data_IF_793242628387
#
_entry.id   IF_793242628387
#
_cell.length_a   1.000
_cell.length_b   1.000
_cell.length_c   1.000
_cell.angle_alpha   90.00
_cell.angle_beta   90.00
_cell.angle_gamma   90.00
#
_symmetry.space_group_name_H-M   'P 1'
#
loop_
_entity.id
_entity.type
_entity.pdbx_description
1 polymer ?
#
# COMPACT_ATOMS: atom_id res chain seq x y z
N UNK A 1 72.22 -5.55 37.22
CA UNK A 1 70.21 -5.08 36.98
C UNK A 1 69.86 -4.93 38.40
N UNK A 2 70.03 -3.47 38.58
CA UNK A 2 69.52 -3.05 39.93
C UNK A 2 67.47 -3.36 39.90
N UNK A 3 67.30 -4.64 40.73
CA UNK A 3 65.66 -4.65 41.41
C UNK A 3 65.23 -3.91 41.44
N UNK A 4 64.20 -3.31 41.05
CA UNK A 4 63.46 -1.77 41.11
C UNK A 4 62.16 -2.83 42.19
N UNK A 5 62.45 -2.56 43.45
CA UNK A 5 61.34 -2.89 44.53
C UNK A 5 59.65 -2.55 44.05
N UNK A 6 59.00 -3.48 43.77
CA UNK A 6 58.19 -3.95 43.86
C UNK A 6 56.84 -2.39 44.59
N UNK A 7 55.88 -2.48 44.38
CA UNK A 7 55.09 -1.69 45.06
C UNK A 7 55.07 -2.33 46.68
N UNK A 8 54.83 -1.52 47.55
CA UNK A 8 54.79 -2.61 49.31
C UNK A 8 52.96 -2.42 49.10
N UNK A 9 52.67 -3.27 50.03
CA UNK A 9 51.21 -3.95 50.15
C UNK A 9 50.51 -2.09 50.77
N UNK A 10 50.75 -1.64 51.25
CA UNK A 10 50.69 -0.12 51.65
C UNK A 10 49.86 0.61 50.00
N UNK A 11 51.28 0.26 48.91
CA UNK A 11 50.32 1.40 47.77
C UNK A 11 49.37 0.40 47.20
N UNK A 12 49.48 -1.01 47.52
CA UNK A 12 48.38 -1.36 46.97
C UNK A 12 47.31 -0.96 47.46
N UNK A 13 47.01 -1.40 48.62
CA UNK A 13 45.50 -0.76 49.81
C UNK A 13 45.17 0.33 49.10
N UNK A 14 45.90 1.44 48.78
CA UNK A 14 45.88 2.85 48.65
C UNK A 14 45.30 3.17 47.00
N UNK A 15 46.02 2.52 46.45
CA UNK A 15 45.34 2.49 44.08
C UNK A 15 44.04 1.92 44.73
N UNK A 16 43.76 0.47 45.48
CA UNK A 16 42.44 -0.04 45.81
C UNK A 16 41.13 1.03 46.22
N UNK A 17 42.11 1.58 47.52
CA UNK A 17 40.93 2.49 48.00
C UNK A 17 40.32 3.95 47.13
N UNK A 18 41.49 4.32 46.23
CA UNK A 18 41.47 5.14 45.46
C UNK A 18 40.35 5.25 44.26
N UNK A 19 40.51 3.90 43.64
CA UNK A 19 39.93 3.20 42.57
C UNK A 19 38.07 3.04 43.13
N UNK A 20 37.90 2.48 44.28
CA UNK A 20 36.81 2.57 44.76
C UNK A 20 36.25 3.77 45.24
N UNK A 21 36.99 4.81 45.76
CA UNK A 21 36.39 5.99 45.71
C UNK A 21 36.04 6.47 44.08
N UNK A 22 36.69 6.54 43.31
CA UNK A 22 36.56 6.96 42.04
C UNK A 22 35.30 6.72 41.10
N UNK A 23 35.14 4.78 41.49
CA UNK A 23 34.07 4.29 41.16
C UNK A 23 32.54 4.62 41.72
N UNK A 24 32.51 5.32 43.16
CA UNK A 24 31.58 5.72 43.94
C UNK A 24 31.46 7.15 43.11
N UNK A 25 31.92 7.65 43.06
CA UNK A 25 31.95 9.04 42.43
C UNK A 25 31.40 8.96 40.98
N UNK A 26 31.71 7.92 39.97
CA UNK A 26 31.42 7.50 38.77
C UNK A 26 29.94 7.26 39.00
N UNK A 27 29.77 6.41 39.73
CA UNK A 27 28.55 5.70 40.02
C UNK A 27 27.29 7.37 40.23
N UNK A 28 27.35 8.28 40.99
CA UNK A 28 27.39 9.38 41.81
C UNK A 28 26.77 10.46 40.27
N UNK A 29 28.08 10.61 39.44
CA UNK A 29 27.91 11.08 38.82
C UNK A 29 26.98 10.84 37.51
N UNK A 30 26.67 9.59 37.36
CA UNK A 30 26.26 8.80 36.46
C UNK A 30 23.99 9.05 36.84
N UNK A 31 24.27 8.66 38.31
CA UNK A 31 22.73 9.17 38.71
C UNK A 31 22.24 10.56 39.01
N UNK A 32 23.32 11.47 39.26
CA UNK A 32 22.89 12.40 38.75
C UNK A 32 22.79 13.16 37.55
N UNK A 33 23.38 12.90 36.55
CA UNK A 33 23.23 12.96 34.92
C UNK A 33 21.71 12.33 34.62
N UNK A 34 21.80 11.24 35.04
CA UNK A 34 20.38 10.51 34.80
C UNK A 34 19.07 11.49 35.46
N UNK A 35 18.74 11.89 36.72
CA UNK A 35 18.28 12.80 36.92
C UNK A 35 17.88 14.00 36.35
N UNK A 36 18.87 14.70 36.23
CA UNK A 36 18.66 15.75 35.10
C UNK A 36 18.33 15.49 34.16
N UNK A 37 18.68 14.09 32.82
CA UNK A 37 17.79 14.17 32.02
C UNK A 37 16.50 13.86 31.99
N UNK A 38 16.16 12.88 32.87
CA UNK A 38 14.83 12.31 33.55
C UNK A 38 13.70 14.10 33.52
N UNK A 39 14.41 15.24 34.73
CA UNK A 39 14.49 16.36 34.78
C UNK A 39 13.87 17.29 33.45
N UNK A 40 14.77 17.24 32.06
CA UNK A 40 14.90 17.64 30.95
C UNK A 40 13.78 17.30 29.82
N UNK A 41 13.48 15.97 30.23
CA UNK A 41 12.79 15.57 29.51
C UNK A 41 11.12 15.39 29.98
N UNK A 42 11.09 15.69 31.33
CA UNK A 42 9.48 16.45 31.76
C UNK A 42 9.05 17.72 31.67
N UNK A 43 10.46 18.55 31.69
CA UNK A 43 9.96 19.79 30.70
C UNK A 43 9.74 20.14 29.46
N UNK A 44 10.88 18.83 28.65
CA UNK A 44 10.35 19.03 27.51
C UNK A 44 9.19 18.74 27.16
N UNK A 45 8.42 17.06 27.98
CA UNK A 45 6.79 16.98 27.28
C UNK A 45 5.93 17.92 27.63
N UNK A 46 6.17 18.83 28.85
CA UNK A 46 5.09 19.99 29.42
C UNK A 46 5.45 20.98 27.89
N UNK A 47 6.41 21.05 27.56
CA UNK A 47 6.10 22.23 26.69
C UNK A 47 5.82 21.65 25.31
N UNK A 48 5.98 20.19 24.89
CA UNK A 48 5.60 20.04 23.77
C UNK A 48 3.88 19.25 23.93
N UNK A 49 3.47 19.46 25.47
CA UNK A 49 1.94 19.78 25.44
C UNK A 49 1.14 21.04 24.99
N UNK A 50 1.85 22.06 25.94
CA UNK A 50 1.93 23.72 25.76
C UNK A 50 1.86 23.63 24.08
N UNK A 51 2.28 23.38 23.39
CA UNK A 51 2.29 23.54 22.30
C UNK A 51 1.74 23.03 21.46
N UNK A 52 1.36 21.42 21.80
CA UNK A 52 0.32 21.03 20.93
C UNK A 52 -0.99 21.33 21.20
N UNK A 53 -1.18 21.98 22.03
CA UNK A 53 -2.49 22.86 22.88
C UNK A 53 -2.55 23.75 21.98
N UNK A 54 -1.95 24.51 21.94
CA UNK A 54 -1.95 26.36 21.48
C UNK A 54 -2.06 25.66 19.67
N UNK A 55 -1.11 24.70 19.30
CA UNK A 55 -1.48 24.87 17.77
C UNK A 55 -2.24 23.60 17.05
N UNK A 56 -3.17 23.15 17.95
CA UNK A 56 -4.20 22.21 17.74
C UNK A 56 -4.64 22.12 16.30
N UNK A 57 -5.31 23.21 15.84
CA UNK A 57 -6.14 23.58 15.16
C UNK A 57 -4.70 23.08 13.42
N UNK A 58 -3.66 23.60 13.76
CA UNK A 58 -2.65 23.40 12.51
C UNK A 58 -2.09 22.25 12.29
N UNK A 59 -2.26 21.71 13.44
CA UNK A 59 -1.67 20.18 13.50
C UNK A 59 -2.65 19.44 12.57
N UNK A 60 -4.00 19.39 12.75
CA UNK A 60 -5.24 18.83 11.87
C UNK A 60 -5.20 19.56 10.52
N UNK A 61 -4.92 20.58 10.19
CA UNK A 61 -5.50 21.19 9.24
C UNK A 61 -4.07 21.16 8.35
N UNK A 62 -3.04 21.20 8.69
CA UNK A 62 -2.18 21.62 7.82
C UNK A 62 -1.43 20.02 7.97
N UNK A 63 -0.92 19.18 7.10
CA UNK A 63 -0.61 18.12 6.97
C UNK A 63 1.30 18.11 7.11
N UNK A 64 1.30 19.02 6.23
CA UNK A 64 3.14 19.12 6.57
C UNK A 64 3.43 19.86 8.21
N UNK A 65 3.04 20.28 8.46
CA UNK A 65 2.99 20.68 10.33
C UNK A 65 3.15 19.54 11.02
N UNK A 66 1.66 19.33 10.46
CA UNK A 66 1.85 17.62 11.58
C UNK A 66 2.84 16.43 11.54
N UNK A 67 3.49 16.57 9.88
CA UNK A 67 4.47 15.83 9.78
C UNK A 67 5.90 16.16 10.85
N UNK A 68 5.96 17.78 10.30
CA UNK A 68 6.89 18.14 11.70
C UNK A 68 7.01 17.91 13.15
N UNK A 69 5.31 17.87 13.56
CA UNK A 69 4.89 17.55 14.88
C UNK A 69 5.42 16.34 15.05
N UNK A 70 5.29 15.12 13.82
CA UNK A 70 5.64 14.10 14.48
C UNK A 70 7.40 13.79 14.57
N UNK A 71 7.80 14.43 13.90
CA UNK A 71 9.20 14.19 14.04
C UNK A 71 9.82 14.77 15.20
N UNK A 72 9.42 16.19 15.69
CA UNK A 72 9.97 16.55 16.66
C UNK A 72 9.58 15.15 17.98
N UNK A 73 8.04 14.96 18.17
CA UNK A 73 8.06 13.67 18.80
C UNK A 73 8.94 12.85 18.75
N UNK A 74 9.05 12.57 17.39
CA UNK A 74 10.22 11.22 17.60
C UNK A 74 11.42 11.67 17.66
N UNK A 75 11.89 12.83 17.92
CA UNK A 75 13.10 13.29 18.51
C UNK A 75 13.45 12.69 19.51
N UNK A 76 12.06 13.21 20.65
CA UNK A 76 12.11 13.16 21.85
C UNK A 76 11.92 11.94 22.38
N UNK A 77 11.77 10.60 21.32
CA UNK A 77 11.25 9.36 22.21
C UNK A 77 9.68 9.38 22.47
N UNK A 78 8.99 10.47 21.93
CA UNK A 78 7.44 9.98 22.55
C UNK A 78 6.78 9.91 20.99
N UNK A 79 6.47 8.70 21.36
CA UNK A 79 5.21 8.48 20.37
C UNK A 79 3.57 8.82 20.29
N UNK A 80 3.52 10.12 19.82
CA UNK A 80 1.96 10.55 19.82
C UNK A 80 0.76 9.58 19.58
N UNK A 81 1.06 8.70 18.86
CA UNK A 81 0.11 7.15 18.59
C UNK A 81 0.50 6.09 19.38
N UNK A 82 1.03 6.12 20.47
CA UNK A 82 1.28 4.74 21.22
C UNK A 82 0.03 4.41 21.67
N UNK A 83 -0.18 5.26 22.03
CA UNK A 83 -1.96 4.84 23.26
C UNK A 83 -3.11 5.51 23.01
N UNK A 84 -4.12 5.37 22.38
CA UNK A 84 -5.74 5.78 22.63
C UNK A 84 -5.59 6.48 24.16
N UNK A 85 -5.29 5.85 25.24
CA UNK A 85 -5.24 6.39 26.51
C UNK A 85 -4.30 7.43 26.39
N UNK A 86 -3.50 7.61 25.65
CA UNK A 86 -1.99 8.81 26.14
C UNK A 86 -2.39 10.00 26.24
N UNK A 87 -1.29 10.88 26.54
CA UNK A 87 -2.25 12.37 26.89
C UNK A 87 -2.07 13.34 25.20
N UNK A 88 -1.68 12.55 24.03
CA UNK A 88 -1.64 13.24 22.59
C UNK A 88 -2.85 12.87 22.25
N UNK A 89 -3.62 11.43 22.11
CA UNK A 89 -5.16 11.50 21.99
C UNK A 89 -6.09 12.03 22.63
N UNK A 90 -6.12 12.58 24.25
CA UNK A 90 -6.86 13.42 24.44
C UNK A 90 -6.53 14.60 23.93
N UNK A 91 -5.37 15.25 23.97
CA UNK A 91 -5.42 16.73 23.18
C UNK A 91 -5.89 16.67 22.08
N UNK A 92 -4.97 15.84 21.23
CA UNK A 92 -5.34 16.10 19.79
C UNK A 92 -6.02 15.15 19.19
N UNK A 93 -6.75 14.27 19.49
CA UNK A 93 -7.46 13.41 19.02
C UNK A 93 -6.71 12.62 17.87
N UNK A 94 -5.39 12.88 17.61
CA UNK A 94 -4.72 12.27 16.60
C UNK A 94 -4.66 10.65 16.32
N UNK A 95 -4.88 9.97 17.75
CA UNK A 95 -5.11 8.59 17.75
C UNK A 95 -6.16 7.79 16.71
N UNK A 96 -7.51 9.01 17.40
CA UNK A 96 -8.72 8.56 16.42
C UNK A 96 -8.59 8.86 14.89
N UNK A 97 -7.92 10.03 14.54
CA UNK A 97 -7.53 10.25 13.34
C UNK A 97 -6.71 9.29 12.46
N UNK A 98 -6.16 8.68 12.91
CA UNK A 98 -5.18 7.75 12.46
C UNK A 98 -5.84 6.11 12.58
N UNK A 99 -7.08 5.66 13.37
CA UNK A 99 -7.36 4.66 13.41
C UNK A 99 -8.60 4.90 12.34
N UNK A 100 -9.34 6.10 12.19
CA UNK A 100 -10.39 6.38 10.75
C UNK A 100 -9.74 6.38 9.81
N UNK A 101 -8.28 7.15 9.65
CA UNK A 101 -7.80 6.77 8.11
C UNK A 101 -6.83 5.26 8.54
N UNK A 102 -6.72 4.49 9.02
CA UNK A 102 -6.34 3.43 9.37
C UNK A 102 -7.83 2.26 8.53
N UNK A 103 -8.45 2.45 9.19
CA UNK A 103 -9.63 1.62 8.37
C UNK A 103 -9.80 1.65 7.10
N UNK A 104 -10.00 3.71 6.62
CA UNK A 104 -10.13 3.84 5.26
C UNK A 104 -8.91 3.81 4.14
N UNK A 105 -8.08 3.42 4.68
CA UNK A 105 -6.85 2.12 3.95
C UNK A 105 -6.69 0.89 3.95
N UNK A 106 -7.73 0.37 4.66
CA UNK A 106 -8.01 -0.75 4.19
C UNK A 106 -9.06 -1.52 3.58
N UNK A 107 -10.24 -0.32 3.72
CA UNK A 107 -11.23 -0.19 2.80
C UNK A 107 -10.52 -0.44 1.08
N UNK A 108 -9.93 0.77 0.75
CA UNK A 108 -9.22 0.82 0.01
C UNK A 108 -8.51 -0.53 -0.48
N UNK A 109 -7.66 -1.22 0.16
CA UNK A 109 -7.04 -2.27 -0.40
C UNK A 109 -8.32 -3.68 -0.39
N UNK A 110 -9.16 -3.65 0.15
CA UNK A 110 -10.02 -4.63 -0.09
C UNK A 110 -11.14 -4.74 -1.52
N UNK A 111 -11.45 -3.30 -1.22
CA UNK A 111 -11.74 -2.63 -2.43
C UNK A 111 -10.99 -3.06 -4.11
N UNK A 112 -9.74 -2.56 -4.19
CA UNK A 112 -9.03 -2.88 -4.87
C UNK A 112 -8.67 -4.51 -5.19
N UNK A 113 -8.59 -5.07 -4.01
CA UNK A 113 -8.25 -6.57 -4.17
C UNK A 113 -8.38 -7.52 -5.28
N UNK A 114 -9.59 -7.51 -5.89
CA UNK A 114 -10.21 -8.61 -6.91
C UNK A 114 -9.29 -8.06 -8.22
N UNK A 115 -8.59 -6.92 -8.40
CA UNK A 115 -8.10 -6.32 -9.40
C UNK A 115 -6.89 -6.53 -9.32
N UNK A 116 -5.69 -5.93 -8.07
CA UNK A 116 -4.75 -6.08 -7.85
C UNK A 116 -4.03 -7.33 -7.01
N UNK A 117 -4.79 -8.05 -6.54
CA UNK A 117 -3.95 -9.02 -6.13
C UNK A 117 -3.74 -8.80 -4.29
N UNK A 118 -4.03 -7.77 -4.13
CA UNK A 118 -3.96 -7.05 -2.52
C UNK A 118 -2.60 -5.99 -2.79
N UNK A 119 -2.07 -5.73 -3.77
CA UNK A 119 -0.86 -5.46 -4.16
C UNK A 119 -1.01 -3.69 -4.94
N UNK A 120 -1.07 -2.67 -3.89
CA UNK A 120 -1.77 -1.32 -4.58
C UNK A 120 -0.77 0.14 -4.81
N UNK A 121 -0.09 1.07 -5.30
CA UNK A 121 0.64 2.01 -5.08
C UNK A 121 0.06 2.75 -4.03
N UNK A 122 0.52 3.48 -3.18
CA UNK A 122 0.21 4.40 -2.05
C UNK A 122 -0.19 5.19 -2.70
N UNK A 123 0.02 6.27 -3.84
CA UNK A 123 -0.97 7.34 -4.10
C UNK A 123 -2.26 7.48 -4.28
N UNK A 124 -2.44 5.56 -5.03
CA UNK A 124 -3.68 5.21 -5.25
C UNK A 124 -4.64 5.60 -3.81
N UNK A 125 -4.22 4.50 -2.98
CA UNK A 125 -4.80 4.25 -1.65
C UNK A 125 -5.11 6.25 -1.03
N UNK A 126 -4.00 6.98 -1.28
CA UNK A 126 -4.09 8.14 -1.36
C UNK A 126 -5.19 9.08 -1.77
N UNK A 127 -5.22 8.99 -3.44
CA UNK A 127 -6.53 9.26 -3.43
C UNK A 127 -7.84 8.44 -3.47
N UNK A 128 -8.19 7.44 -2.91
CA UNK A 128 -9.17 6.71 -2.47
C UNK A 128 -9.91 7.42 -1.56
N UNK A 129 -8.69 7.71 -0.40
CA UNK A 129 -8.98 8.03 0.89
C UNK A 129 -9.62 9.45 0.36
N UNK A 130 -8.55 10.45 -0.14
CA UNK A 130 -9.31 11.90 -0.22
C UNK A 130 -10.87 11.94 -1.19
N UNK A 131 -10.84 11.17 -2.03
CA UNK A 131 -11.93 10.88 -2.83
C UNK A 131 -13.48 10.61 -1.73
N UNK A 132 -12.97 9.29 -0.40
CA UNK A 132 -14.17 9.01 0.10
C UNK A 132 -14.51 9.85 1.49
N UNK A 133 -13.49 11.08 1.96
CA UNK A 133 -13.42 11.83 2.86
C UNK A 133 -13.85 13.07 2.14
N UNK A 134 -14.12 12.94 1.38
CA UNK A 134 -15.23 14.35 0.81
C UNK A 134 -13.71 15.55 1.02
N UNK A 135 -14.79 16.80 0.98
CA UNK A 135 -13.79 17.87 0.68
C UNK A 135 -13.53 19.02 2.29
N UNK A 136 -14.79 18.49 3.14
CA UNK A 136 -15.00 18.79 4.56
C UNK A 136 -14.79 18.40 5.86
N UNK A 137 -13.51 17.49 5.29
CA UNK A 137 -12.95 16.24 6.06
C UNK A 137 -11.07 16.81 5.92
N UNK A 138 -10.86 16.95 7.35
CA UNK A 138 -9.34 17.40 7.42
C UNK A 138 -7.98 16.56 6.32
N UNK A 139 -7.27 17.35 5.90
CA UNK A 139 -6.79 16.91 4.65
C UNK A 139 -5.36 15.95 5.23
N UNK A 140 -4.96 14.86 4.64
CA UNK A 140 -4.32 13.72 4.53
C UNK A 140 -3.64 13.94 3.38
N UNK A 141 -1.86 13.76 3.94
CA UNK A 141 -0.93 13.31 2.98
C UNK A 141 -0.40 12.00 3.17
N UNK A 142 0.28 11.30 2.18
CA UNK A 142 1.42 10.07 1.90
C UNK A 142 1.80 9.70 3.04
N UNK A 143 2.48 10.98 4.29
CA UNK A 143 2.95 10.42 5.39
C UNK A 143 1.84 10.23 6.47
N UNK A 144 1.22 10.52 6.34
CA UNK A 144 -0.29 9.55 7.19
C UNK A 144 -0.88 8.93 6.25
N UNK A 145 -0.23 8.13 5.39
CA UNK A 145 -1.18 6.82 5.53
C UNK A 145 0.08 5.73 5.79
N UNK A 146 1.18 6.12 5.59
CA UNK A 146 1.96 5.44 6.06
C UNK A 146 2.26 5.04 7.50
N UNK A 147 2.26 6.31 8.02
CA UNK A 147 1.93 6.36 9.86
C UNK A 147 0.82 5.19 9.75
N UNK A 148 -0.77 5.31 9.31
CA UNK A 148 -1.33 4.80 9.40
C UNK A 148 -1.40 2.98 9.40
N UNK A 149 -0.68 2.54 8.20
CA UNK A 149 -0.11 1.18 7.79
C UNK A 149 0.82 0.92 8.88
N UNK A 150 1.90 1.93 9.40
CA UNK A 150 2.86 1.29 10.57
C UNK A 150 1.79 0.45 12.31
N UNK A 151 0.57 1.45 12.20
CA UNK A 151 0.08 1.07 13.08
C UNK A 151 -1.29 -0.13 13.05
N UNK A 152 -1.32 -0.42 11.23
CA UNK A 152 -2.43 -1.84 11.11
C UNK A 152 -1.20 -2.90 10.98
N UNK A 153 0.12 -2.85 11.05
CA UNK A 153 1.19 -3.80 11.01
C UNK A 153 0.70 -4.52 12.36
N UNK A 154 0.38 -4.02 13.39
CA UNK A 154 0.17 -4.31 15.12
C UNK A 154 -0.83 -5.47 14.85
N UNK A 155 -1.72 -5.70 13.74
CA UNK A 155 -2.89 -6.26 13.93
C UNK A 155 -2.29 -7.73 12.56
N UNK A 156 -1.43 -7.99 12.43
CA UNK A 156 -1.03 -9.26 11.43
C UNK A 156 -0.04 -9.09 10.26
N UNK A 157 0.40 -9.88 9.92
CA UNK A 157 1.79 -9.67 8.69
C UNK A 157 0.80 -9.57 7.41
N UNK A 158 -0.79 -8.76 6.97
CA UNK A 158 -1.13 -8.85 6.44
C UNK A 158 -0.72 -7.10 5.72
N UNK A 159 -0.48 -6.72 6.33
CA UNK A 159 -0.44 -5.41 5.68
C UNK A 159 1.12 -4.79 5.68
N UNK A 160 1.30 -4.09 4.72
CA UNK A 160 2.90 -3.71 4.98
C UNK A 160 2.91 -2.60 3.76
N UNK A 161 3.96 -1.49 3.61
CA UNK A 161 4.36 -0.43 2.75
C UNK A 161 6.13 -1.53 2.28
N UNK A 162 6.21 -1.86 1.13
CA UNK A 162 7.25 -2.00 -0.03
C UNK A 162 7.53 -1.15 -1.08
N UNK A 163 8.63 -0.57 -0.89
CA UNK A 163 9.40 0.07 -1.91
C UNK A 163 9.61 -0.20 -3.67
N UNK A 164 9.27 -0.18 -4.59
CA UNK A 164 9.88 -0.61 -6.01
C UNK A 164 10.06 0.71 -6.28
N UNK A 165 11.27 0.96 -6.90
CA UNK A 165 12.36 1.89 -7.88
C UNK A 165 11.70 2.64 -6.92
N UNK A 166 11.14 4.27 -7.69
CA UNK A 166 10.95 5.87 -6.84
C UNK A 166 9.24 5.42 -6.52
N UNK A 167 8.70 4.29 -6.16
CA UNK A 167 7.34 4.39 -5.84
C UNK A 167 7.30 3.30 -4.26
N UNK A 168 6.07 3.89 -3.42
CA UNK A 168 5.87 3.13 -2.84
C UNK A 168 4.36 2.40 -2.57
N UNK A 169 4.50 1.25 -2.13
CA UNK A 169 3.38 0.23 -2.60
C UNK A 169 2.73 -0.30 -1.25
N UNK A 170 1.37 -0.32 -1.03
CA UNK A 170 0.70 -1.08 -0.04
C UNK A 170 0.20 -2.49 -0.41
N UNK A 171 0.63 -3.48 0.89
CA UNK A 171 0.81 -4.62 0.86
C UNK A 171 -0.58 -5.18 1.68
N UNK A 172 -1.53 -5.82 1.36
CA UNK A 172 -2.75 -6.03 2.14
C UNK A 172 -2.83 -7.73 2.36
N UNK A 173 -2.04 -8.23 1.44
CA UNK A 173 -1.94 -9.74 1.58
C UNK A 173 -0.56 -10.33 1.69
N UNK A 174 -0.29 -11.21 2.62
CA UNK A 174 1.39 -12.01 2.84
C UNK A 174 1.00 -12.34 1.07
N UNK A 175 1.86 -11.56 0.41
CA UNK A 175 2.22 -12.48 -0.64
C UNK A 175 3.77 -11.93 -0.49
N UNK A 176 4.71 -13.14 -1.01
CA UNK A 176 5.94 -13.00 -1.30
C UNK A 176 6.07 -12.20 -2.66
N UNK A 177 6.74 -11.20 -2.54
CA UNK A 177 7.30 -10.32 -3.80
C UNK A 177 8.42 -10.81 -3.81
N UNK A 178 9.00 -11.39 -5.17
CA UNK A 178 10.14 -11.94 -5.14
C UNK A 178 11.20 -10.59 -6.38
N UNK A 179 12.67 -10.74 -6.02
CA UNK A 179 13.67 -9.98 -6.59
C UNK A 179 12.80 -10.14 -8.32
N UNK A 180 12.68 -11.10 -8.72
CA UNK A 180 12.11 -11.31 -10.31
C UNK A 180 11.17 -10.62 -10.56
N UNK A 181 9.99 -10.64 -9.35
CA UNK A 181 8.58 -9.92 -9.38
C UNK A 181 9.08 -7.88 -9.35
N UNK A 182 9.85 -7.50 -8.68
CA UNK A 182 10.19 -6.38 -8.41
C UNK A 182 10.68 -6.04 -9.67
N UNK A 183 11.35 -6.28 -9.92
CA UNK A 183 12.04 -6.30 -11.31
C UNK A 183 10.92 -5.87 -12.42
N UNK A 184 9.86 -7.04 -13.02
CA UNK A 184 9.30 -6.97 -13.57
C UNK A 184 7.84 -6.14 -13.39
N UNK A 185 8.05 -5.47 -12.02
CA UNK A 185 6.63 -4.53 -11.67
C UNK A 185 7.43 -3.15 -12.11
N UNK A 186 8.97 -3.06 -11.95
CA UNK A 186 9.80 -2.12 -12.36
C UNK A 186 9.76 -1.59 -13.79
N UNK A 187 9.61 -2.22 -14.52
CA UNK A 187 9.56 -2.42 -16.21
C UNK A 187 8.34 -2.03 -16.41
N UNK A 188 7.45 -2.69 -15.97
CA UNK A 188 5.93 -2.22 -16.05
C UNK A 188 5.85 -0.86 -15.43
N UNK A 189 6.22 -0.77 -14.54
CA UNK A 189 6.28 1.14 -14.39
C UNK A 189 6.85 1.72 -15.02
N UNK A 190 8.16 1.71 -15.94
CA UNK A 190 8.59 2.27 -17.23
C UNK A 190 7.22 2.46 -18.37
N UNK A 191 6.80 1.37 -18.41
CA UNK A 191 6.07 0.96 -19.93
C UNK A 191 4.69 1.49 -19.50
N UNK A 192 4.65 2.36 -18.45
CA UNK A 192 2.84 2.29 -18.64
C UNK A 192 1.70 1.73 -18.47
N UNK A 193 2.78 0.38 -17.31
CA UNK A 193 1.38 -0.82 -16.58
C UNK A 193 2.00 -2.13 -17.27
N UNK A 194 2.42 -1.97 -18.01
CA UNK A 194 2.36 -3.64 -19.16
C UNK A 194 3.67 -3.68 -20.03
N UNK A 195 4.00 -4.91 -20.29
CA UNK A 195 4.64 -5.21 -21.21
C UNK A 195 4.73 -6.88 -21.84
N UNK A 196 5.62 -6.71 -23.16
CA UNK A 196 4.88 -8.02 -24.26
C UNK A 196 6.26 -9.00 -22.94
N UNK A 197 6.21 -10.28 -23.20
CA UNK A 197 7.73 -11.14 -23.35
C UNK A 197 9.25 -10.48 -23.63
N UNK A 198 8.92 -10.41 -24.93
CA UNK A 198 9.92 -9.55 -25.81
C UNK A 198 10.60 -8.55 -25.09
N UNK A 199 9.92 -7.10 -24.64
CA UNK A 199 9.64 -6.13 -24.23
C UNK A 199 11.18 -6.37 -22.56
N UNK A 200 10.54 -7.85 -21.75
CA UNK A 200 10.75 -8.39 -20.84
C UNK A 200 12.32 -8.90 -20.96
N UNK A 201 12.60 -9.70 -22.52
CA UNK A 201 13.81 -10.29 -22.50
C UNK A 201 14.42 -8.96 -23.02
N UNK A 202 14.16 -7.97 -23.70
CA UNK A 202 15.01 -7.21 -23.79
C UNK A 202 15.74 -6.21 -22.70
N UNK A 203 14.80 -5.95 -21.44
CA UNK A 203 14.81 -4.94 -20.77
C UNK A 203 15.78 -5.80 -19.67
N UNK A 204 15.38 -6.75 -19.63
CA UNK A 204 16.42 -7.61 -18.62
C UNK A 204 17.35 -8.80 -19.14
N UNK A 205 17.74 -9.10 -20.62
CA UNK A 205 18.47 -9.80 -20.97
C UNK A 205 18.50 -11.47 -20.19
N UNK A 206 17.14 -11.38 -19.24
CA UNK A 206 17.02 -12.99 -18.87
C UNK A 206 16.56 -13.96 -20.17
N UNK A 207 16.73 -15.42 -19.68
CA UNK A 207 16.10 -16.50 -20.09
C UNK A 207 14.58 -16.59 -20.32
N UNK A 208 14.12 -16.73 -21.26
CA UNK A 208 12.82 -16.89 -21.72
C UNK A 208 12.00 -17.98 -20.72
N UNK A 209 12.31 -18.74 -20.43
CA UNK A 209 11.98 -19.79 -19.28
C UNK A 209 11.90 -19.03 -17.93
N UNK A 210 12.84 -18.55 -17.46
CA UNK A 210 13.15 -17.59 -15.88
C UNK A 210 11.69 -17.38 -16.22
N UNK A 211 11.55 -15.86 -17.30
CA UNK A 211 10.45 -15.21 -17.16
C UNK A 211 9.19 -15.31 -17.78
N UNK A 212 9.02 -16.67 -18.14
CA UNK A 212 7.82 -17.54 -17.73
C UNK A 212 7.66 -17.87 -16.39
N UNK A 213 8.28 -18.60 -15.58
CA UNK A 213 8.19 -18.69 -14.50
C UNK A 213 8.23 -17.73 -13.47
N UNK A 214 8.86 -16.67 -13.66
CA UNK A 214 8.60 -15.41 -12.90
C UNK A 214 6.92 -14.90 -13.03
N UNK A 215 6.62 -14.54 -14.06
CA UNK A 215 5.01 -14.35 -14.78
C UNK A 215 4.25 -15.47 -14.40
N UNK A 216 4.50 -16.81 -14.63
CA UNK A 216 4.00 -17.64 -13.46
C UNK A 216 3.32 -17.30 -12.53
N UNK A 217 4.33 -17.07 -11.42
CA UNK A 217 4.39 -16.96 -10.16
C UNK A 217 3.39 -15.40 -9.75
N UNK A 218 3.84 -14.47 -10.41
CA UNK A 218 2.85 -13.38 -10.42
C UNK A 218 1.69 -13.73 -10.76
N UNK A 219 1.07 -14.38 -11.68
CA UNK A 219 0.03 -14.74 -12.27
C UNK A 219 -0.50 -15.42 -10.80
N UNK A 220 0.00 -16.18 -10.47
CA UNK A 220 -0.93 -17.06 -9.35
C UNK A 220 -0.86 -16.12 -8.08
N UNK A 221 -0.51 -15.21 -8.22
CA UNK A 221 -0.28 -14.19 -6.82
C UNK A 221 -1.38 -12.99 -7.05
N UNK A 222 -1.86 -13.00 -8.20
CA UNK A 222 -2.70 -12.11 -8.76
C UNK A 222 -2.12 -10.42 -8.69
N UNK A 223 -1.20 -10.58 -9.30
CA UNK A 223 0.10 -9.56 -9.41
C UNK A 223 -0.24 -8.79 -10.74
N UNK A 224 -0.49 -9.74 -11.74
CA UNK A 224 -0.55 -9.57 -13.14
C UNK A 224 -1.90 -10.28 -13.70
N UNK A 225 -2.46 -9.57 -14.78
CA UNK A 225 -3.16 -9.77 -15.49
C UNK A 225 -2.26 -10.20 -16.99
N UNK A 226 -3.25 -11.68 -17.90
CA UNK A 226 -2.49 -11.73 -19.42
C UNK A 226 -3.87 -11.15 -20.09
N UNK A 227 -3.28 -10.73 -20.85
CA UNK A 227 -3.92 -10.10 -22.14
C UNK A 227 -3.43 -10.78 -23.61
N UNK A 228 -4.15 -11.88 -23.99
CA UNK A 228 -4.25 -12.73 -25.13
C UNK A 228 -4.95 -11.79 -26.20
N UNK A 229 -3.97 -11.14 -27.21
CA UNK A 229 -4.42 -10.06 -28.37
C UNK A 229 -5.61 -10.57 -29.63
N UNK A 230 -6.46 -10.44 -30.18
CA UNK A 230 -6.95 -11.36 -31.02
C UNK A 230 -5.99 -11.71 -32.33
N UNK A 231 -6.20 -13.06 -32.75
CA UNK A 231 -4.52 -13.23 -33.73
C UNK A 231 -3.99 -13.86 -32.91
N UNK A 232 -3.40 -13.77 -31.76
CA UNK A 232 -3.02 -14.49 -31.26
C UNK A 232 -2.73 -15.78 -30.82
N UNK A 233 -2.18 -16.62 -31.34
CA UNK A 233 -2.27 -18.27 -31.73
C UNK A 233 -2.20 -18.76 -30.36
N UNK A 234 -3.34 -19.64 -29.52
CA UNK A 234 -2.84 -20.56 -28.54
C UNK A 234 -2.14 -21.24 -28.68
N UNK A 235 -0.94 -21.00 -27.68
CA UNK A 235 -0.12 -21.52 -27.13
C UNK A 235 -0.15 -23.29 -27.19
N UNK A 236 -1.61 -23.41 -27.83
CA UNK A 236 -1.41 -24.92 -27.98
C UNK A 236 -2.11 -25.69 -29.12
N UNK A 237 -1.76 -25.08 -30.50
CA UNK A 237 -2.23 -25.43 -31.70
C UNK A 237 -0.91 -26.53 -32.02
N UNK A 238 -0.51 -27.83 -31.70
CA UNK A 238 0.31 -28.50 -32.52
C UNK A 238 -0.15 -29.00 -33.64
N UNK A 239 -0.69 -28.74 -34.96
CA UNK A 239 -1.29 -29.71 -35.92
C UNK A 239 -0.58 -28.92 -37.49
N UNK A 240 -0.66 -29.84 -38.09
CA UNK A 240 0.28 -29.96 -39.59
C UNK A 240 0.31 -28.67 -40.30
N UNK A 241 0.91 -27.53 -40.64
CA UNK A 241 1.27 -26.74 -41.46
C UNK A 241 0.57 -27.47 -42.88
N UNK A 242 -0.63 -26.30 -43.30
CA UNK A 242 -1.17 -25.88 -44.30
C UNK A 242 -0.71 -24.60 -44.60
N UNK A 243 0.36 -24.70 -46.23
CA UNK A 243 0.64 -23.67 -46.88
C UNK A 243 -0.42 -22.62 -47.47
N UNK A 244 0.19 -21.36 -47.42
CA UNK A 244 -0.28 -20.12 -47.94
C UNK A 244 -1.52 -19.10 -47.61
N UNK A 245 -0.67 -18.29 -46.70
CA UNK A 245 -1.03 -17.27 -46.56
C UNK A 245 -0.93 -16.44 -45.55
N UNK A 246 -0.19 -15.33 -46.01
CA UNK A 246 0.69 -14.64 -44.43
C UNK A 246 -0.65 -14.01 -43.72
N UNK A 247 -0.61 -14.60 -42.63
CA UNK A 247 -1.40 -14.66 -41.28
C UNK A 247 -1.03 -13.01 -40.89
N UNK A 248 -2.01 -12.36 -40.61
CA UNK A 248 -1.45 -10.99 -39.85
C UNK A 248 -0.79 -11.00 -38.64
N UNK A 249 0.45 -9.96 -38.44
CA UNK A 249 1.29 -10.06 -37.49
C UNK A 249 0.42 -10.55 -36.64
N UNK A 250 0.23 -11.73 -35.80
CA UNK A 250 -0.14 -11.96 -34.13
C UNK A 250 0.39 -10.48 -33.38
N UNK A 251 -0.51 -9.80 -32.85
CA UNK A 251 -0.20 -8.45 -31.55
C UNK A 251 0.49 -9.75 -30.54
N UNK A 252 1.53 -9.18 -30.14
CA UNK A 252 2.44 -10.17 -28.86
C UNK A 252 1.41 -9.97 -27.71
N UNK A 253 1.44 -11.38 -27.04
CA UNK A 253 0.73 -10.96 -25.88
C UNK A 253 1.26 -10.06 -24.95
N UNK A 254 0.15 -9.59 -23.66
CA UNK A 254 1.06 -8.57 -23.17
C UNK A 254 0.73 -9.00 -21.57
N UNK A 255 1.45 -8.45 -20.46
CA UNK A 255 1.52 -8.66 -19.00
C UNK A 255 1.30 -7.26 -18.66
N UNK A 256 -0.37 -7.16 -17.64
CA UNK A 256 -0.44 -6.16 -17.33
C UNK A 256 -0.46 -6.45 -15.72
N UNK A 257 0.37 -5.66 -15.21
CA UNK A 257 0.56 -5.06 -13.81
C UNK A 257 -0.62 -4.01 -12.92
N UNK A 258 -1.55 -4.45 -12.44
CA UNK A 258 -2.22 -3.70 -11.87
C UNK A 258 -1.80 -2.85 -10.87
N UNK A 259 -1.01 -2.79 -10.43
CA UNK A 259 -0.44 -2.25 -8.89
C UNK A 259 0.29 -1.28 -9.43
N UNK A 260 1.05 -1.06 -10.49
CA UNK A 260 1.43 0.20 -10.96
C UNK A 260 0.79 0.64 -12.06
N UNK A 261 -0.36 0.46 -12.40
CA UNK A 261 -1.16 0.82 -13.60
C UNK A 261 -3.10 0.40 -12.99
N UNK A 262 -3.50 1.45 -12.69
CA UNK A 262 -4.89 1.56 -12.27
C UNK A 262 -5.63 2.35 -13.96
N UNK A 263 -5.09 1.70 -15.52
CA UNK A 263 -6.16 2.81 -16.24
C UNK A 263 -5.72 3.95 -16.44
N UNK A 264 -4.27 5.00 -15.54
CA UNK A 264 -3.93 5.97 -16.55
C UNK A 264 -2.73 5.79 -17.76
N UNK A 265 -3.20 4.72 -18.88
CA UNK A 265 -2.82 4.20 -19.78
C UNK A 265 -3.54 3.59 -20.96
N UNK A 266 -4.51 3.02 -20.20
CA UNK A 266 -5.89 2.49 -21.60
C UNK A 266 -6.28 3.73 -21.93
N UNK A 267 -6.37 5.15 -21.64
CA UNK A 267 -6.53 5.94 -23.12
C UNK A 267 -5.75 6.07 -24.18
N UNK A 268 -4.11 5.74 -23.73
CA UNK A 268 -2.85 5.69 -24.68
C UNK A 268 -3.50 4.65 -25.42
N UNK A 269 -3.39 3.29 -24.96
CA UNK A 269 -2.95 2.67 -25.44
C UNK A 269 -4.17 1.99 -26.20
N UNK A 270 -5.84 2.27 -26.08
CA UNK A 270 -7.08 2.08 -26.30
C UNK A 270 -6.94 3.18 -27.39
N UNK A 271 -6.18 4.14 -27.53
CA UNK A 271 -5.83 5.27 -28.65
C UNK A 271 -5.31 4.69 -29.66
N UNK A 272 -4.24 3.65 -29.13
CA UNK A 272 -2.93 3.36 -29.91
C UNK A 272 -3.61 2.22 -30.69
N UNK A 273 -4.24 1.11 -30.17
CA UNK A 273 -5.10 -0.23 -30.40
C UNK A 273 -6.18 -0.34 -31.10
N UNK A 274 -6.66 1.46 -30.84
CA UNK A 274 -8.62 1.37 -31.11
C UNK A 274 -9.72 0.76 -30.70
N UNK A 275 -9.29 0.60 -29.36
CA UNK A 275 -10.36 0.69 -28.47
C UNK A 275 -11.40 1.14 -27.49
N UNK A 276 -10.83 2.56 -27.95
CA UNK A 276 -11.38 3.91 -27.32
C UNK A 276 -13.19 3.50 -27.25
N UNK A 277 -13.80 2.91 -28.02
CA UNK A 277 -15.28 2.38 -27.97
C UNK A 277 -15.75 1.46 -27.24
N UNK A 278 -14.85 1.06 -26.12
CA UNK A 278 -15.06 -0.75 -25.48
C UNK A 278 -15.35 -0.03 -23.70
N UNK A 279 -16.43 0.09 -23.33
CA UNK A 279 -16.88 0.38 -22.17
C UNK A 279 -15.41 -0.26 -20.78
N UNK A 280 -15.11 0.42 -20.23
CA UNK A 280 -14.32 -0.08 -19.41
C UNK A 280 -14.90 -0.94 -18.23
N UNK A 281 -14.25 -2.31 -17.65
CA UNK A 281 -15.35 -2.77 -16.55
C UNK A 281 -14.72 -1.82 -15.13
N UNK A 282 -16.00 -1.72 -14.37
CA UNK A 282 -16.17 -1.20 -12.92
C UNK A 282 -15.28 -1.24 -12.37
N UNK A 283 -14.24 -2.07 -12.52
CA UNK A 283 -12.97 -2.60 -11.67
C UNK A 283 -11.99 -1.83 -12.06
N UNK A 284 -11.75 -1.33 -13.20
CA UNK A 284 -10.59 -0.88 -13.58
C UNK A 284 -9.84 0.94 -12.87
N UNK A 285 -11.48 0.95 -12.15
CA UNK A 285 -10.68 2.86 -11.72
C UNK A 285 -11.46 2.38 -10.16
N UNK A 286 -10.44 1.82 -8.81
CA UNK A 286 -10.58 1.77 -8.01
C UNK A 286 -11.25 3.33 -7.44
N UNK A 287 -10.72 4.10 -7.94
CA UNK A 287 -11.21 5.61 -7.76
C UNK A 287 -12.83 5.45 -7.45
N UNK A 288 -13.50 4.77 -8.14
CA UNK A 288 -15.01 4.67 -8.53
C UNK A 288 -15.38 3.62 -7.49
N UNK A 289 -14.85 2.57 -7.35
CA UNK A 289 -15.41 1.43 -7.04
C UNK A 289 -15.94 1.70 -5.15
N UNK A 290 -17.22 1.81 -4.53
CA UNK A 290 -18.05 1.48 -3.64
C UNK A 290 -18.41 -0.15 -3.44
N UNK A 291 -18.01 -0.21 -1.98
CA UNK A 291 -18.60 -1.59 -1.52
C UNK A 291 -19.93 -1.75 -1.71
N UNK A 292 -20.45 -0.78 -1.76
CA UNK A 292 -22.09 -1.66 -2.16
C UNK A 292 -22.17 -2.49 -3.23
N UNK A 293 -21.47 -2.19 -4.42
CA UNK A 293 -21.08 -3.02 -5.52
C UNK A 293 -20.77 -4.56 -4.84
N UNK A 294 -20.14 -4.99 -3.85
CA UNK A 294 -19.31 -6.42 -4.00
C UNK A 294 -20.41 -7.40 -2.89
N UNK A 295 -21.48 -7.26 -3.04
CA UNK A 295 -22.65 -8.26 -3.03
C UNK A 295 -23.11 -8.98 -4.70
N UNK A 296 -23.18 -10.36 -4.67
CA UNK A 296 -22.82 -11.26 -5.83
C UNK A 296 -22.14 -10.80 -7.25
N UNK A 297 -20.82 -11.11 -7.12
CA UNK A 297 -20.43 -11.34 -8.09
C UNK A 297 -20.93 -13.03 -8.86
N UNK A 298 -21.96 -12.95 -9.47
CA UNK A 298 -22.38 -14.16 -9.71
C UNK A 298 -21.25 -14.98 -10.73
N UNK A 299 -20.79 -16.32 -10.54
CA UNK A 299 -20.22 -17.28 -11.63
C UNK A 299 -20.54 -17.19 -12.51
N UNK A 300 -19.02 -17.23 -12.99
CA UNK A 300 -19.14 -17.27 -14.56
C UNK A 300 -19.55 -18.33 -15.09
N UNK A 301 -20.99 -18.82 -15.87
CA UNK A 301 -21.28 -20.14 -16.44
C UNK A 301 -22.82 -19.98 -16.68
N UNK A 302 -23.85 -18.91 -16.43
CA UNK A 302 -25.08 -19.45 -16.35
C UNK A 302 -25.21 -18.41 -17.61
N UNK A 303 -25.98 -18.84 -19.05
CA UNK A 303 -26.39 -18.04 -20.16
C UNK A 303 -28.08 -17.88 -19.70
N UNK A 304 -28.30 -17.11 -19.24
CA UNK A 304 -29.82 -16.34 -19.13
C UNK A 304 -30.47 -16.61 -20.49
N UNK A 305 -31.29 -18.08 -20.80
CA UNK A 305 -31.95 -17.35 -22.11
C UNK A 305 -32.99 -16.90 -22.23
N UNK A 306 -33.16 -15.61 -22.93
CA UNK A 306 -34.29 -14.73 -22.93
C UNK A 306 -35.40 -14.95 -23.85
N UNK A 307 -36.32 -15.67 -22.92
CA UNK A 307 -37.83 -16.33 -23.44
C UNK A 307 -37.78 -14.70 -24.17
N UNK A 308 -38.48 -14.83 -25.99
CA UNK A 308 -39.00 -13.87 -26.57
C UNK A 308 -40.02 -12.85 -26.21
N UNK A 309 -40.39 -11.84 -25.48
CA UNK A 309 -41.43 -10.90 -25.18
C UNK A 309 -42.77 -11.34 -26.15
N UNK A 310 -43.80 -11.60 -25.47
CA UNK A 310 -44.98 -11.47 -26.23
C UNK A 310 -46.16 -10.02 -26.09
N UNK A 311 -46.26 -9.44 -27.50
CA UNK A 311 -46.84 -8.21 -26.93
C UNK A 311 -47.95 -7.95 -26.79
N UNK A 312 -48.48 -7.05 -25.88
CA UNK A 312 -49.20 -6.71 -25.12
C UNK A 312 -50.47 -6.40 -26.04
N UNK A 313 -51.50 -7.62 -25.62
CA UNK A 313 -52.92 -7.50 -26.50
C UNK A 313 -54.28 -6.23 -26.48
N UNK A 314 -54.53 -5.16 -27.32
CA UNK A 314 -55.34 -3.79 -27.12
C UNK A 314 -56.18 -4.22 -26.80
N UNK A 315 -56.96 -3.20 -25.88
CA UNK A 315 -58.29 -2.95 -24.82
C UNK A 315 -59.47 -3.25 -25.81
N UNK A 316 -60.81 -3.79 -25.72
CA UNK A 316 -61.77 -3.75 -25.69
C UNK A 316 -62.37 -4.08 -24.95
N UNK A 317 -63.14 -3.58 -23.96
CA UNK A 317 -64.09 -2.85 -23.88
C UNK A 317 -65.68 -3.50 -23.02
N UNK A 318 -65.78 -3.29 -22.29
CA UNK A 318 -67.48 -3.78 -21.86
C UNK A 318 -67.60 -4.14 -21.14
N UNK A 319 -68.26 -3.25 -20.10
CA UNK A 319 -69.62 -3.96 -19.22
C UNK A 319 -69.43 -4.69 -17.49
N UNK A 320 -69.71 -3.72 -16.67
CA UNK A 320 -70.79 -4.01 -15.67
C UNK A 320 -70.94 -5.17 -15.32
N UNK A 321 -70.71 -5.88 -13.68
CA UNK A 321 -71.98 -5.71 -13.01
C UNK A 321 -71.61 -5.90 -11.57
N UNK A 322 -72.51 -5.43 -10.55
CA UNK A 322 -73.06 -5.26 -9.64
C UNK A 322 -72.35 -6.34 -8.30
N UNK A 323 -72.32 -6.11 -7.09
CA UNK A 323 -71.93 -6.55 -6.38
C UNK A 323 -73.25 -7.21 -5.14
N UNK A 324 -73.30 -8.10 -5.02
CA UNK A 324 -73.66 -8.58 -3.59
C UNK A 324 -72.51 -9.32 -2.74
#
# INVERSE_FOLDING_TARGET
MALRRGPGLTALSRTRAAREQFKRKGEEVAETKAAVMKAQMAHFKASLEEFALKHKADIRRNPEFRAQFHAMCATAGVDPLASNKGTWNKLLGLGDFYYELGVQVVEGCITSRPITGGFIELSRVHEYVRRRRGSRADPVSEDDLLRAIEKLQGLGSGFGVVRIGNRSFVRSVPTEISTDSNTLIELAERSGGYFSLADAVAATGWQEARLRDALGAMAREGLLLIDDQPGAAPAAATGPLAAGGASPAALPRLYWVPAVGLLPGTDRYRRDAGLEGIPLPPTADIATATLAGAGEAQAPGQVRVEQPAVPPVAALGGMHLTGQ
#
